data_IF_525327011954
#
_entry.id   IF_525327011954
#
_cell.length_a   1.000
_cell.length_b   1.000
_cell.length_c   1.000
_cell.angle_alpha   90.00
_cell.angle_beta   90.00
_cell.angle_gamma   90.00
#
_symmetry.space_group_name_H-M   'P 1'
#
loop_
_entity.id
_entity.type
_entity.pdbx_description
1 polymer ?
#
# COMPACT_ATOMS: atom_id res chain seq x y z
N UNK A 1 -11.40 20.40 -4.66
CA UNK A 1 -12.18 19.97 -5.93
C UNK A 1 -12.35 17.98 -5.64
N UNK A 2 -13.23 17.78 -5.42
CA UNK A 2 -13.07 16.27 -4.81
C UNK A 2 -13.68 16.00 -6.33
N UNK A 3 -13.09 14.59 -7.17
CA UNK A 3 -13.43 13.90 -8.24
C UNK A 3 -14.90 13.42 -7.65
N UNK A 4 -15.61 13.84 -8.56
CA UNK A 4 -16.60 13.17 -8.97
C UNK A 4 -16.77 11.53 -9.16
N UNK A 5 -17.24 11.01 -8.53
CA UNK A 5 -17.46 9.38 -8.82
C UNK A 5 -16.37 8.46 -8.54
N UNK A 6 -15.66 8.59 -7.48
CA UNK A 6 -14.95 8.09 -6.53
C UNK A 6 -15.71 8.15 -5.46
N UNK A 7 -16.19 6.82 -5.02
CA UNK A 7 -16.63 6.81 -3.24
C UNK A 7 -15.85 7.11 -2.76
N UNK A 8 -16.71 7.62 -1.13
CA UNK A 8 -15.31 7.99 0.10
C UNK A 8 -14.70 6.88 0.68
N UNK A 9 -13.35 6.58 0.13
CA UNK A 9 -12.74 5.43 0.39
C UNK A 9 -12.15 5.95 1.51
N UNK A 10 -12.64 5.83 2.72
CA UNK A 10 -11.95 5.73 4.58
C UNK A 10 -11.51 4.24 4.14
N UNK A 11 -10.25 4.31 4.09
CA UNK A 11 -9.47 2.95 4.13
C UNK A 11 -8.75 2.77 5.57
N UNK A 12 -9.39 2.01 6.36
CA UNK A 12 -8.74 1.82 8.06
C UNK A 12 -7.37 1.16 7.98
N UNK A 13 -6.40 0.96 8.31
CA UNK A 13 -5.54 0.32 8.37
C UNK A 13 -4.92 0.06 10.12
N UNK A 14 -4.05 -0.90 10.24
CA UNK A 14 -3.64 -1.35 11.49
C UNK A 14 -1.90 -1.67 10.94
N UNK A 15 -1.29 -1.87 11.86
CA UNK A 15 0.17 -2.38 11.96
C UNK A 15 0.00 -3.76 12.03
N UNK A 16 0.56 -4.54 11.37
CA UNK A 16 0.69 -6.17 10.85
C UNK A 16 -0.53 -6.43 10.22
N UNK A 17 -1.30 -5.73 9.59
CA UNK A 17 -2.20 -6.26 8.47
C UNK A 17 -1.87 -6.89 7.06
N UNK A 18 -2.44 -7.75 6.45
CA UNK A 18 -2.02 -7.84 5.01
C UNK A 18 -3.02 -6.64 4.27
N UNK A 19 -2.22 -5.94 3.19
CA UNK A 19 -2.38 -5.32 2.50
C UNK A 19 -2.19 -5.89 0.78
N UNK A 20 -2.63 -5.63 -0.06
CA UNK A 20 -2.79 -5.58 -1.54
C UNK A 20 -2.66 -4.26 -2.36
N UNK A 21 -1.39 -4.30 -3.62
CA UNK A 21 -1.55 -3.18 -4.35
C UNK A 21 -2.38 -3.76 -5.10
N UNK A 22 -3.19 -2.71 -5.55
CA UNK A 22 -4.65 -2.12 -6.32
C UNK A 22 -4.34 -1.84 -8.31
N UNK A 23 -3.25 -1.13 -7.84
CA UNK A 23 -2.64 -0.59 -9.32
C UNK A 23 -0.91 -0.93 -9.03
N UNK A 24 -0.29 -0.92 -10.53
CA UNK A 24 1.13 -0.79 -10.31
C UNK A 24 2.19 0.63 -9.73
N UNK A 25 3.03 0.24 -8.83
CA UNK A 25 3.57 1.46 -8.51
C UNK A 25 5.18 1.18 -8.95
N UNK A 26 5.63 0.13 -9.00
CA UNK A 26 7.47 0.04 -9.45
C UNK A 26 7.19 -1.67 -10.17
N UNK A 27 7.08 -2.07 -11.16
CA UNK A 27 6.82 -3.10 -11.73
C UNK A 27 8.04 -3.76 -11.81
N UNK A 28 9.42 -3.10 -11.88
CA UNK A 28 10.45 -3.38 -11.99
C UNK A 28 11.02 -3.94 -10.74
N UNK A 29 10.41 -3.61 -9.96
CA UNK A 29 10.67 -4.08 -8.42
C UNK A 29 9.86 -4.84 -7.88
N UNK A 30 8.87 -5.43 -8.47
CA UNK A 30 7.62 -6.28 -8.07
C UNK A 30 6.72 -5.71 -7.44
N UNK A 31 6.65 -4.39 -7.27
CA UNK A 31 5.69 -3.64 -6.71
C UNK A 31 4.61 -3.10 -7.42
N UNK A 32 4.04 -4.27 -8.68
CA UNK A 32 2.89 -4.27 -9.09
C UNK A 32 1.66 -4.53 -8.51
N UNK A 33 0.46 -4.66 -9.35
CA UNK A 33 -1.21 -5.06 -8.76
C UNK A 33 -1.03 -6.47 -8.38
N UNK A 34 -1.53 -6.71 -7.16
CA UNK A 34 -1.62 -8.08 -6.54
C UNK A 34 -0.71 -8.35 -5.55
N UNK A 35 0.52 -7.94 -5.62
CA UNK A 35 1.52 -7.67 -4.68
C UNK A 35 0.86 -7.53 -3.36
N UNK A 36 1.10 -8.51 -2.07
CA UNK A 36 0.85 -8.81 -1.31
C UNK A 36 1.62 -7.90 -0.11
N UNK A 37 1.69 -7.20 0.65
CA UNK A 37 2.53 -6.65 1.82
C UNK A 37 1.48 -6.92 3.19
N UNK A 38 2.92 -6.68 4.33
CA UNK A 38 2.35 -6.40 5.96
C UNK A 38 2.33 -5.32 6.00
N UNK A 39 1.80 -4.33 6.67
CA UNK A 39 2.07 -3.36 7.03
C UNK A 39 2.99 -3.58 8.33
N UNK A 40 4.05 -2.44 8.44
CA UNK A 40 4.61 -2.02 9.36
C UNK A 40 4.78 -0.95 10.55
N UNK A 41 4.78 -0.07 9.68
CA UNK A 41 4.37 1.20 10.21
C UNK A 41 3.45 2.18 9.37
N UNK A 42 2.58 2.82 10.45
CA UNK A 42 1.39 3.77 9.85
C UNK A 42 1.98 4.86 10.61
N UNK A 43 2.44 5.87 10.12
CA UNK A 43 2.65 7.28 9.79
C UNK A 43 1.47 8.34 9.20
N UNK A 44 1.54 9.91 9.37
CA UNK A 44 0.91 10.54 9.05
C UNK A 44 0.08 10.36 7.38
N UNK A 45 1.53 10.42 6.83
CA UNK A 45 1.79 11.15 5.28
C UNK A 45 2.38 9.48 4.75
N UNK A 46 2.28 8.36 5.36
CA UNK A 46 3.27 7.46 4.69
C UNK A 46 2.65 6.05 5.74
N UNK A 47 2.24 5.04 5.05
CA UNK A 47 2.14 3.49 5.38
C UNK A 47 3.59 2.99 4.94
N UNK A 48 3.98 2.28 5.76
CA UNK A 48 5.59 1.69 5.51
C UNK A 48 4.73 -0.35 5.68
N UNK A 49 5.35 -0.50 4.60
CA UNK A 49 4.53 -2.72 4.57
C UNK A 49 6.40 -2.92 4.12
N UNK A 50 6.06 -4.24 4.22
CA UNK A 50 6.83 -5.10 3.81
C UNK A 50 6.57 -6.50 2.50
N UNK A 51 7.17 -6.69 1.88
CA UNK A 51 6.18 -7.92 0.99
C UNK A 51 6.13 -8.97 1.19
N UNK A 52 4.90 -9.54 1.42
CA UNK A 52 4.57 -10.71 2.41
C UNK A 52 5.23 -12.27 1.94
N UNK A 53 5.55 -12.18 0.33
CA UNK A 53 5.38 -13.57 -0.57
C UNK A 53 5.71 -13.03 -1.34
N UNK A 54 6.50 -14.09 -2.45
CA UNK A 54 7.54 -14.13 -3.51
C UNK A 54 8.96 -13.84 -4.01
N UNK A 55 9.10 -13.25 -5.03
CA UNK A 55 10.79 -13.58 -5.14
C UNK A 55 11.33 -12.03 -4.38
N UNK A 56 10.45 -10.92 -4.06
CA UNK A 56 10.90 -9.25 -3.17
C UNK A 56 10.36 -9.55 -2.11
N UNK A 57 10.42 -11.02 -1.20
CA UNK A 57 9.99 -11.03 0.03
C UNK A 57 11.13 -10.12 0.77
N UNK A 58 10.28 -9.63 2.31
CA UNK A 58 11.40 -9.05 2.90
C UNK A 58 11.69 -7.32 2.51
N UNK A 59 11.20 -7.16 0.88
CA UNK A 59 11.40 -5.84 0.67
C UNK A 59 10.17 -5.07 1.03
N UNK A 60 11.10 -3.76 1.54
CA UNK A 60 9.84 -2.54 2.24
C UNK A 60 9.46 -1.92 0.90
N UNK A 61 8.45 -1.20 0.94
CA UNK A 61 7.93 -0.42 -0.19
C UNK A 61 7.12 0.53 1.28
N UNK A 62 7.10 1.94 0.68
CA UNK A 62 6.53 3.35 1.59
C UNK A 62 5.66 3.97 0.72
N UNK A 63 4.48 3.32 0.80
CA UNK A 63 3.40 4.32 0.02
C UNK A 63 2.81 5.54 0.83
N UNK A 64 3.19 6.76 0.29
CA UNK A 64 1.93 7.91 0.38
C UNK A 64 0.84 8.07 0.63
N UNK A 65 0.02 8.56 1.68
CA UNK A 65 -1.20 8.36 2.27
C UNK A 65 -1.93 9.72 1.36
N UNK A 66 -2.88 9.91 0.87
CA UNK A 66 -3.69 10.95 -0.43
C UNK A 66 -4.52 11.40 1.66
N UNK A 67 -4.45 12.61 1.58
CA UNK A 67 -4.91 13.50 3.03
C UNK A 67 -6.16 13.67 2.38
N UNK A 68 -7.44 13.60 3.21
CA UNK A 68 -9.03 13.91 2.91
C UNK A 68 -9.02 15.15 2.66
#
# INVERSE_FOLDING_TARGET
FYPSGLPVHKIALKKGCPIMLLRNFHPANGHCNGTRYTVTELNSHVIEAVTATGPHTGKRLFIARIPL
#
